data_IF_147166033944
#
_entry.id   IF_147166033944
#
_cell.length_a   1.000
_cell.length_b   1.000
_cell.length_c   1.000
_cell.angle_alpha   90.00
_cell.angle_beta   90.00
_cell.angle_gamma   90.00
#
_symmetry.space_group_name_H-M   'P 1'
#
loop_
_entity.id
_entity.type
_entity.pdbx_description
1 polymer ?
#
# COMPACT_ATOMS: atom_id res chain seq x y z
N UNK A 1 29.37 -4.45 -19.37
CA UNK A 1 27.84 -4.23 -19.52
C UNK A 1 27.34 -4.81 -18.86
N UNK A 2 26.95 -4.87 -17.40
CA UNK A 2 26.12 -6.09 -16.99
C UNK A 2 24.35 -6.06 -17.69
N UNK A 3 24.21 -6.50 -18.20
CA UNK A 3 23.21 -6.89 -18.83
C UNK A 3 21.34 -6.44 -17.87
N UNK A 4 20.86 -5.29 -18.19
CA UNK A 4 19.67 -5.44 -17.10
C UNK A 4 18.47 -6.35 -17.39
N UNK A 5 18.58 -6.91 -16.01
CA UNK A 5 17.98 -8.17 -15.70
C UNK A 5 16.75 -7.05 -15.25
N UNK A 6 16.20 -7.01 -16.51
CA UNK A 6 14.38 -6.11 -16.70
C UNK A 6 13.48 -7.28 -15.63
N UNK A 7 13.45 -6.66 -14.56
CA UNK A 7 12.41 -7.74 -13.60
C UNK A 7 10.83 -7.36 -14.36
N UNK A 8 10.37 -8.73 -14.85
CA UNK A 8 9.21 -8.38 -15.02
C UNK A 8 8.13 -8.27 -14.39
N UNK A 9 8.02 -7.31 -13.24
CA UNK A 9 7.16 -7.11 -12.39
C UNK A 9 7.64 -5.58 -11.87
N UNK A 10 6.45 -4.39 -12.26
CA UNK A 10 6.67 -2.95 -11.80
C UNK A 10 6.19 -3.38 -10.25
N UNK A 11 7.10 -2.38 -10.00
CA UNK A 11 6.62 -1.49 -8.26
C UNK A 11 5.46 -0.38 -8.63
N UNK A 12 4.62 -0.29 -7.68
CA UNK A 12 3.91 1.04 -8.10
C UNK A 12 3.69 1.31 -6.11
N UNK A 13 4.19 2.26 -6.14
CA UNK A 13 4.06 2.83 -4.54
C UNK A 13 2.90 3.97 -4.52
N UNK A 14 1.55 3.55 -3.08
CA UNK A 14 0.41 4.75 -3.00
C UNK A 14 0.81 4.89 -1.35
N UNK A 15 1.37 6.80 -1.45
CA UNK A 15 1.35 6.97 0.03
C UNK A 15 0.03 6.82 0.83
N UNK A 16 0.10 6.89 1.95
CA UNK A 16 -1.14 7.50 2.79
C UNK A 16 -1.90 9.29 2.82
N UNK A 17 -2.48 9.33 3.71
CA UNK A 17 -3.31 10.79 4.00
C UNK A 17 -2.01 11.10 5.16
N UNK A 18 -2.36 12.61 5.14
CA UNK A 18 -1.29 13.36 5.78
C UNK A 18 0.25 13.45 5.27
N UNK A 19 0.35 12.50 4.18
CA UNK A 19 1.80 12.75 3.40
C UNK A 19 1.95 12.44 2.02
N UNK A 20 2.54 12.66 1.44
CA UNK A 20 2.81 12.71 0.03
C UNK A 20 4.27 11.36 -0.82
N UNK A 21 4.07 11.25 -1.97
CA UNK A 21 4.92 10.41 -1.91
C UNK A 21 6.62 10.55 -2.02
N UNK A 22 7.10 11.50 -1.31
CA UNK A 22 8.54 12.00 -1.21
C UNK A 22 8.53 10.81 -0.08
N UNK A 23 7.94 10.45 1.05
CA UNK A 23 8.00 9.54 1.90
C UNK A 23 8.68 8.28 1.23
N UNK A 24 8.55 8.02 0.24
CA UNK A 24 9.06 6.83 -0.61
C UNK A 24 10.46 6.77 -1.26
N UNK A 25 11.02 7.99 -0.92
CA UNK A 25 12.12 7.71 -1.65
C UNK A 25 13.13 6.89 -1.48
N UNK A 26 13.59 6.73 0.09
CA UNK A 26 14.59 5.25 0.34
C UNK A 26 14.07 4.06 0.09
N UNK A 27 12.77 3.79 0.17
CA UNK A 27 11.89 2.36 -0.44
C UNK A 27 12.49 2.42 -2.12
N UNK A 28 12.20 3.48 -2.97
CA UNK A 28 12.06 3.71 -4.10
C UNK A 28 13.95 3.87 -4.86
N UNK A 29 14.56 4.12 -3.82
CA UNK A 29 16.13 4.00 -4.19
C UNK A 29 16.70 2.39 -4.36
N UNK A 30 16.21 1.61 -2.84
CA UNK A 30 16.52 0.89 -2.60
C UNK A 30 16.01 -0.63 -3.70
N UNK A 31 14.58 -0.43 -3.87
CA UNK A 31 14.22 -1.41 -5.36
C UNK A 31 15.09 -0.72 -6.66
N UNK A 32 15.21 0.18 -6.60
CA UNK A 32 15.68 1.06 -7.98
C UNK A 32 17.10 -0.25 -8.03
N UNK A 33 17.86 -0.26 -7.05
CA UNK A 33 19.72 -0.59 -6.94
C UNK A 33 19.14 -2.20 -7.30
N UNK A 34 17.77 -2.60 -6.96
CA UNK A 34 17.98 -4.14 -7.35
C UNK A 34 17.35 -4.15 -8.76
N UNK A 35 16.93 -3.10 -9.71
CA UNK A 35 16.64 -3.72 -11.25
C UNK A 35 14.95 -3.51 -11.01
N UNK A 36 14.46 -2.81 -10.32
CA UNK A 36 12.96 -2.92 -10.61
C UNK A 36 12.61 -1.37 -10.85
N UNK A 37 11.69 -1.71 -12.16
CA UNK A 37 10.58 -0.43 -12.27
C UNK A 37 10.06 0.07 -11.01
N UNK A 38 9.80 1.14 -10.43
CA UNK A 38 9.23 2.04 -9.45
C UNK A 38 8.44 2.99 -9.68
N UNK A 39 7.83 3.04 -9.61
CA UNK A 39 6.82 4.67 -9.75
C UNK A 39 5.90 5.06 -8.71
N UNK A 40 5.42 6.24 -8.24
CA UNK A 40 5.28 6.48 -6.92
C UNK A 40 3.65 7.44 -7.94
N UNK A 41 2.55 7.15 -6.99
CA UNK A 41 1.35 8.06 -7.55
C UNK A 41 1.78 8.83 -6.08
N UNK A 42 1.23 10.23 -7.19
CA UNK A 42 0.67 11.21 -6.29
C UNK A 42 -1.01 11.13 -5.68
N UNK A 43 -1.70 11.04 -4.70
CA UNK A 43 -2.81 10.91 -4.20
C UNK A 43 -3.21 12.29 -4.31
N UNK A 44 -3.85 12.90 -4.57
CA UNK A 44 -4.57 13.91 -4.31
C UNK A 44 -5.17 13.73 -2.97
N UNK A 45 -4.93 12.77 -1.88
CA UNK A 45 -6.48 12.61 -1.20
C UNK A 45 -7.59 13.43 -0.66
N UNK A 46 -7.82 14.04 -2.15
CA UNK A 46 -9.44 14.37 -1.73
C UNK A 46 -10.68 13.70 -1.99
N UNK A 47 -10.91 12.61 -2.78
CA UNK A 47 -11.21 11.36 -2.95
C UNK A 47 -11.04 10.05 -3.11
N UNK A 48 -11.52 9.54 -2.63
CA UNK A 48 -11.02 7.49 -3.39
C UNK A 48 -11.33 7.23 -4.39
N UNK A 49 -12.16 7.88 -5.23
CA UNK A 49 -13.15 7.84 -6.67
C UNK A 49 -11.53 8.54 -7.62
N UNK A 50 -10.95 9.39 -7.28
CA UNK A 50 -9.99 10.02 -7.72
C UNK A 50 -8.55 9.13 -7.50
N UNK A 51 -8.02 9.03 -6.26
CA UNK A 51 -6.81 8.44 -6.22
C UNK A 51 -6.82 7.11 -6.63
N UNK A 52 -8.16 6.00 -6.83
CA UNK A 52 -7.98 5.20 -7.34
C UNK A 52 -7.68 5.19 -9.00
N UNK A 53 -8.41 6.62 -9.45
CA UNK A 53 -8.38 6.64 -11.09
C UNK A 53 -6.45 6.98 -11.05
N UNK A 54 -6.01 7.87 -10.56
CA UNK A 54 -5.05 8.14 -10.29
C UNK A 54 -3.84 7.07 -10.73
N UNK A 55 -4.43 6.12 -9.58
CA UNK A 55 -3.56 4.90 -9.56
C UNK A 55 -3.49 3.74 -10.51
N UNK A 56 -4.55 3.59 -11.38
CA UNK A 56 -4.82 3.35 -12.47
C UNK A 56 -4.31 3.73 -13.67
N UNK A 57 -4.13 4.93 -13.67
CA UNK A 57 -3.82 5.48 -15.03
C UNK A 57 -2.07 4.91 -15.04
N UNK A 58 -1.32 5.44 -13.58
CA UNK A 58 0.48 4.36 -13.67
C UNK A 58 0.14 3.01 -13.93
N UNK A 59 -0.94 2.16 -13.26
CA UNK A 59 -0.43 0.98 -13.59
C UNK A 59 -0.75 0.60 -15.27
N UNK A 60 -1.90 1.75 -16.20
CA UNK A 60 -1.62 1.15 -17.61
C UNK A 60 -0.76 1.41 -18.27
N UNK A 61 0.08 2.55 -17.75
CA UNK A 61 1.37 2.92 -18.37
C UNK A 61 2.38 1.71 -17.88
N UNK A 62 2.02 0.93 -17.42
CA UNK A 62 3.39 0.05 -16.81
C UNK A 62 3.07 -0.94 -17.99
N UNK A 63 4.68 -1.51 -18.80
CA UNK A 63 4.69 -2.47 -19.49
C UNK A 63 4.57 -3.75 -19.06
N UNK A 64 4.67 -4.01 -18.10
CA UNK A 64 4.73 -5.30 -17.29
C UNK A 64 3.30 -5.95 -15.89
N UNK A 65 3.07 -6.90 -15.63
CA UNK A 65 2.61 -7.10 -14.24
C UNK A 65 3.31 -6.26 -13.16
N UNK A 66 2.04 -5.60 -12.02
CA UNK A 66 2.31 -4.51 -11.27
C UNK A 66 2.05 -5.50 -10.10
N UNK A 67 3.03 -4.78 -8.95
CA UNK A 67 2.82 -5.10 -7.58
C UNK A 67 2.55 -3.51 -6.85
N UNK A 68 0.82 -3.59 -6.41
CA UNK A 68 0.31 -1.98 -5.92
C UNK A 68 1.25 -2.75 -4.27
N UNK A 69 1.85 -1.26 -4.08
CA UNK A 69 2.40 -1.29 -2.37
C UNK A 69 1.29 0.32 -1.74
N UNK A 70 0.68 0.06 -0.59
CA UNK A 70 0.00 0.93 -0.11
C UNK A 70 0.55 1.13 1.17
N UNK A 71 0.74 2.01 1.68
CA UNK A 71 0.95 2.76 3.03
C UNK A 71 0.12 3.39 3.78
N UNK A 72 -0.89 3.43 4.62
CA UNK A 72 -1.79 3.71 5.61
C UNK A 72 -3.18 3.60 4.85
N UNK A 73 -3.86 5.12 4.86
CA UNK A 73 -4.99 5.14 3.42
C UNK A 73 -5.03 4.85 1.94
N UNK A 74 -3.25 4.80 1.54
CA UNK A 74 -3.20 3.76 0.49
C UNK A 74 -3.35 2.69 0.49
N UNK A 75 -3.47 2.08 1.09
CA UNK A 75 -4.06 0.36 1.71
C UNK A 75 -5.79 0.11 0.69
N UNK A 76 -6.41 1.48 1.18
CA UNK A 76 -7.64 1.27 0.96
C UNK A 76 -7.85 1.87 -0.66
N UNK A 77 -6.50 2.38 -0.94
CA UNK A 77 -6.73 2.71 -2.73
C UNK A 77 -6.19 2.01 -3.70
N UNK A 78 -4.93 0.78 -3.23
CA UNK A 78 -4.78 -0.36 -3.55
C UNK A 78 -5.62 -1.13 -3.54
N UNK A 79 -6.57 -1.46 -2.51
CA UNK A 79 -7.80 -2.73 -2.40
C UNK A 79 -8.66 -2.42 -3.39
N UNK A 80 -9.25 -1.24 -3.93
CA UNK A 80 -10.46 -0.83 -5.00
C UNK A 80 -9.33 -1.15 -6.28
N UNK A 81 -7.88 -0.58 -6.50
CA UNK A 81 -7.29 -0.29 -8.21
C UNK A 81 -6.73 -1.54 -8.45
N UNK A 82 -6.23 -3.00 -7.28
CA UNK A 82 -5.75 -4.23 -7.29
C UNK A 82 -6.62 -4.70 -8.42
N UNK A 83 -8.18 -4.62 -8.06
CA UNK A 83 -9.10 -5.32 -9.33
C UNK A 83 -8.03 -4.95 -10.72
N UNK A 84 -7.16 -4.33 -11.18
CA UNK A 84 -6.92 -4.34 -12.41
C UNK A 84 -6.04 -5.47 -12.98
N UNK A 85 -6.59 -6.13 -13.63
CA UNK A 85 -6.02 -7.69 -14.20
C UNK A 85 -4.40 -7.26 -14.13
N UNK A 86 -3.71 -6.45 -14.80
CA UNK A 86 -2.35 -6.56 -14.55
C UNK A 86 -1.79 -6.19 -12.83
N UNK A 87 -2.35 -6.35 -11.88
CA UNK A 87 -2.21 -6.26 -10.77
C UNK A 87 -2.00 -8.11 -10.15
N UNK A 88 -0.59 -8.31 -9.96
CA UNK A 88 0.08 -9.59 -9.57
C UNK A 88 0.44 -9.62 -8.00
N UNK A 89 0.02 -8.78 -7.16
CA UNK A 89 -0.49 -9.02 -6.05
C UNK A 89 -0.17 -7.59 -5.05
N UNK A 90 -0.42 -7.44 -4.00
CA UNK A 90 -0.91 -6.73 -2.78
C UNK A 90 0.47 -6.15 -2.02
N UNK A 91 0.97 -5.38 -1.63
CA UNK A 91 1.69 -5.04 -0.18
C UNK A 91 1.14 -3.93 0.66
N UNK A 92 0.67 -4.26 1.80
CA UNK A 92 -0.01 -3.34 2.61
C UNK A 92 1.25 -2.92 3.63
N UNK A 93 1.33 -1.72 4.08
CA UNK A 93 2.62 -1.40 4.58
C UNK A 93 1.64 -0.46 5.99
N UNK A 94 1.32 -0.66 7.07
CA UNK A 94 0.73 -0.11 8.19
C UNK A 94 -0.19 0.13 7.87
N UNK A 95 -1.30 -0.26 6.93
CA UNK A 95 -2.33 0.08 5.83
C UNK A 95 -3.46 -0.43 6.34
N UNK A 96 -4.60 0.05 6.36
CA UNK A 96 -6.23 0.03 5.95
C UNK A 96 -6.37 -1.09 4.95
N UNK A 97 -6.76 -2.49 5.24
CA UNK A 97 -7.15 -3.52 4.44
C UNK A 97 -9.17 -3.61 4.32
N UNK A 98 -9.42 -3.07 3.47
CA UNK A 98 -11.03 -2.46 4.00
C UNK A 98 -11.72 -3.76 3.35
N UNK A 99 -12.69 -4.34 3.65
CA UNK A 99 -13.19 -5.46 2.80
C UNK A 99 -14.55 -4.20 2.00
N UNK A 100 -14.77 -5.43 0.59
CA UNK A 100 -16.02 -4.54 -0.04
C UNK A 100 -17.43 -3.76 0.75
N UNK A 101 -17.96 -2.52 0.76
CA UNK A 101 -18.44 -2.10 1.34
C UNK A 101 -18.28 -0.97 2.73
N UNK A 102 -16.76 -1.31 3.43
CA UNK A 102 -16.21 -0.92 4.33
C UNK A 102 -15.21 0.13 3.76
N UNK A 103 -15.20 1.30 4.51
CA UNK A 103 -14.40 2.51 4.12
C UNK A 103 -13.46 3.28 5.66
N UNK A 104 -12.88 3.72 5.36
CA UNK A 104 -11.85 4.19 7.38
C UNK A 104 -12.61 4.31 8.29
N UNK A 105 -13.78 5.11 7.57
CA UNK A 105 -14.64 5.83 8.70
C UNK A 105 -15.79 4.58 9.07
N UNK A 106 -15.62 3.78 8.67
CA UNK A 106 -16.12 2.59 8.99
C UNK A 106 -15.45 1.45 10.31
N UNK A 107 -13.98 1.43 9.21
CA UNK A 107 -13.13 -0.13 10.56
C UNK A 107 -12.74 1.26 11.52
N UNK A 108 -13.18 2.09 11.51
CA UNK A 108 -12.46 3.20 12.92
C UNK A 108 -13.81 3.61 14.12
N UNK A 109 -14.97 3.07 13.17
CA UNK A 109 -15.87 4.16 14.19
C UNK A 109 -16.13 3.13 15.84
N UNK A 110 -15.58 1.98 15.75
CA UNK A 110 -16.01 1.46 17.15
C UNK A 110 -14.56 1.17 17.73
N UNK A 111 -13.25 1.94 18.24
CA UNK A 111 -12.22 1.61 18.94
C UNK A 111 -12.12 0.77 19.93
N UNK A 112 -11.45 -0.36 20.03
CA UNK A 112 -11.79 -1.12 21.71
C UNK A 112 -11.26 -0.04 22.31
N UNK A 113 -11.44 -0.13 23.48
CA UNK A 113 -11.41 0.47 24.74
C UNK A 113 -9.88 0.60 24.88
N UNK A 114 -9.71 1.85 25.84
CA UNK A 114 -8.44 1.98 25.89
C UNK A 114 -6.74 2.44 24.57
N UNK A 115 -7.67 2.26 23.45
CA UNK A 115 -6.39 2.34 22.32
C UNK A 115 -6.84 3.67 22.13
N UNK A 116 -5.56 4.33 21.84
CA UNK A 116 -5.00 5.95 21.33
C UNK A 116 -6.25 5.93 19.93
N UNK A 117 -6.05 7.24 20.07
CA UNK A 117 -7.05 7.60 18.92
C UNK A 117 -6.10 8.78 18.32
N UNK A 118 -5.31 9.00 16.77
CA UNK A 118 -5.02 10.00 16.26
C UNK A 118 -5.45 11.10 16.02
N UNK A 119 -4.74 12.18 16.63
CA UNK A 119 -4.76 13.38 17.14
C UNK A 119 -5.44 14.14 15.35
N UNK A 120 -6.71 13.58 14.90
CA UNK A 120 -7.29 14.24 13.78
C UNK A 120 -7.85 15.37 14.44
N UNK A 121 -7.73 16.47 13.82
CA UNK A 121 -8.09 18.35 14.28
C UNK A 121 -9.94 17.64 13.51
N UNK A 122 -10.93 18.51 14.03
CA UNK A 122 -12.04 18.91 13.88
C UNK A 122 -11.70 19.15 11.94
N UNK A 123 -13.07 18.51 11.20
CA UNK A 123 -12.38 18.91 9.70
C UNK A 123 -12.57 20.48 9.02
N UNK A 124 -11.96 21.29 8.24
CA UNK A 124 -12.32 22.19 7.92
C UNK A 124 -12.11 22.45 6.42
N UNK A 125 -13.72 22.78 5.93
CA UNK A 125 -13.68 22.94 4.22
C UNK A 125 -13.71 21.30 3.57
N UNK A 126 -14.36 20.43 4.35
CA UNK A 126 -14.10 18.94 3.81
C UNK A 126 -13.01 18.33 4.12
N UNK A 127 -12.21 18.75 4.94
CA UNK A 127 -10.31 18.16 5.19
C UNK A 127 -9.91 18.15 6.49
N UNK A 128 -9.22 17.39 6.85
CA UNK A 128 -8.88 16.92 7.92
C UNK A 128 -7.72 16.53 8.01
N UNK A 129 -6.32 17.79 8.67
CA UNK A 129 -5.05 17.38 9.49
C UNK A 129 -5.04 16.69 11.10
N UNK A 130 -3.98 16.28 11.09
CA UNK A 130 -3.62 16.03 12.30
C UNK A 130 -3.10 16.81 12.85
N UNK A 131 -3.18 17.51 14.26
CA UNK A 131 -2.43 18.00 15.07
C UNK A 131 -0.94 18.07 15.33
N UNK A 132 0.10 19.04 14.34
CA UNK A 132 1.36 19.20 14.39
C UNK A 132 1.66 18.88 15.82
N UNK A 133 1.69 19.65 17.19
CA UNK A 133 2.14 19.49 18.17
C UNK A 133 2.13 18.06 18.19
N UNK A 134 1.42 17.17 18.02
CA UNK A 134 1.14 16.01 18.48
C UNK A 134 1.51 14.50 17.32
N UNK A 135 2.00 15.10 15.98
CA UNK A 135 2.63 14.54 15.09
C UNK A 135 3.49 13.83 14.89
N UNK A 136 4.69 14.34 15.69
CA UNK A 136 5.85 13.26 16.17
C UNK A 136 5.44 12.38 16.79
N UNK A 137 5.05 12.27 17.56
CA UNK A 137 4.57 11.50 18.91
C UNK A 137 3.65 10.19 18.45
N UNK A 138 2.91 10.55 17.40
CA UNK A 138 1.68 9.64 17.09
C UNK A 138 2.31 9.24 15.41
N UNK A 139 2.41 9.81 14.55
CA UNK A 139 2.71 9.51 13.34
C UNK A 139 4.35 9.22 12.84
N UNK A 140 4.97 9.71 13.76
CA UNK A 140 6.49 9.66 12.70
C UNK A 140 7.45 9.95 14.77
N UNK A 141 6.94 8.67 15.44
CA UNK A 141 8.01 8.52 17.03
C UNK A 141 9.11 7.87 17.11
N UNK A 142 9.47 7.19 15.49
CA UNK A 142 10.69 6.44 15.34
C UNK A 142 11.66 7.78 14.80
N UNK A 143 11.32 8.63 14.17
CA UNK A 143 11.73 9.58 13.16
C UNK A 143 12.79 10.52 13.82
N UNK A 144 13.57 11.11 13.44
CA UNK A 144 14.53 12.22 13.88
C UNK A 144 13.56 13.52 13.99
N UNK A 145 13.72 14.60 14.92
CA UNK A 145 12.37 15.51 15.29
C UNK A 145 12.59 16.25 14.11
N UNK A 146 13.41 16.82 13.86
CA UNK A 146 12.80 17.57 12.42
C UNK A 146 12.81 17.01 11.47
N UNK A 147 13.07 16.09 11.35
CA UNK A 147 12.10 15.34 10.25
C UNK A 147 10.80 15.27 10.41
N UNK A 148 10.34 14.44 11.83
CA UNK A 148 8.96 14.45 12.30
C UNK A 148 8.36 16.26 11.81
N UNK A 149 9.43 17.03 12.55
CA UNK A 149 8.55 18.66 12.18
C UNK A 149 8.04 19.10 11.08
N UNK A 150 9.13 18.51 10.26
CA UNK A 150 9.04 18.91 8.42
C UNK A 150 7.70 18.12 7.86
N UNK A 151 7.45 17.07 8.11
CA UNK A 151 6.69 16.03 7.73
C UNK A 151 5.07 16.69 8.47
N UNK A 152 5.22 17.49 9.69
CA UNK A 152 3.77 17.90 10.14
C UNK A 152 3.21 19.12 10.18
N UNK A 153 4.64 20.43 9.63
CA UNK A 153 4.31 21.46 8.68
C UNK A 153 3.87 21.39 7.07
N UNK A 154 3.98 19.95 6.49
CA UNK A 154 3.71 19.97 5.24
C UNK A 154 2.68 18.95 4.88
N UNK A 155 2.28 18.39 6.11
CA UNK A 155 0.52 17.71 5.59
C UNK A 155 0.12 17.98 4.61
N UNK A 156 -0.21 16.73 3.71
CA UNK A 156 -1.21 17.11 2.88
C UNK A 156 -2.78 17.10 2.99
N UNK A 157 -3.80 17.56 3.34
CA UNK A 157 -4.74 17.41 3.99
C UNK A 157 -5.88 16.39 3.23
N UNK A 158 -6.66 15.43 4.57
CA UNK A 158 -7.23 14.92 3.97
C UNK A 158 -9.03 14.43 3.62
N UNK A 159 -9.02 14.62 2.79
CA UNK A 159 -10.69 14.76 2.20
C UNK A 159 -11.91 13.69 3.27
N UNK A 160 -12.48 14.42 3.42
CA UNK A 160 -13.93 13.29 4.16
C UNK A 160 -13.98 12.47 3.05
N UNK A 161 -14.36 13.42 1.69
CA UNK A 161 -14.57 11.75 0.52
C UNK A 161 -14.03 10.74 0.63
N UNK A 162 -12.67 10.52 0.49
CA UNK A 162 -11.19 9.79 0.67
C UNK A 162 -11.61 8.99 2.01
N UNK A 163 -11.83 9.61 2.89
CA UNK A 163 -12.13 9.13 4.83
C UNK A 163 -13.41 8.01 4.53
N UNK A 164 -14.48 8.61 3.89
CA UNK A 164 -15.73 7.75 4.14
C UNK A 164 -16.31 7.11 2.93
N UNK A 165 -15.63 7.63 1.87
CA UNK A 165 -15.96 6.33 0.67
C UNK A 165 -16.00 4.83 0.97
N UNK A 166 -17.16 3.99 0.96
CA UNK A 166 -16.63 2.55 1.27
C UNK A 166 -16.31 2.11 -0.60
N UNK A 167 -15.05 0.96 -0.42
CA UNK A 167 -14.60 0.40 -1.47
C UNK A 167 -15.64 -0.74 -2.18
N UNK A 168 -15.87 -0.56 -3.25
CA UNK A 168 -16.91 -1.44 -4.21
C UNK A 168 -16.06 -2.54 -4.33
N UNK A 169 -14.81 -3.14 -4.11
CA UNK A 169 -14.21 -4.43 -4.51
C UNK A 169 -12.92 -4.55 -3.67
N UNK A 170 -12.93 -5.64 -2.93
CA UNK A 170 -11.79 -6.07 -2.15
C UNK A 170 -10.75 -6.93 -3.11
N UNK A 171 -9.85 -6.20 -3.47
CA UNK A 171 -8.70 -7.06 -4.48
C UNK A 171 -8.35 -8.08 -4.01
N UNK A 172 -8.13 -8.13 -2.56
CA UNK A 172 -7.36 -9.24 -1.86
C UNK A 172 -7.87 -10.59 -1.38
N UNK A 173 -9.23 -10.33 -2.35
CA UNK A 173 -10.15 -11.63 -2.22
C UNK A 173 -9.82 -12.38 -3.65
N UNK A 174 -8.68 -12.01 -4.10
CA UNK A 174 -8.57 -12.84 -5.50
C UNK A 174 -7.05 -12.45 -5.95
N UNK A 175 -6.54 -11.57 -4.95
CA UNK A 175 -4.83 -11.15 -5.31
C UNK A 175 -4.36 -11.47 -4.10
N UNK A 176 -3.35 -12.19 -4.53
CA UNK A 176 -2.09 -12.55 -3.04
C UNK A 176 -1.58 -11.58 -2.29
N UNK A 177 -1.97 -11.29 -1.25
CA UNK A 177 -1.45 -10.07 -0.12
C UNK A 177 -0.48 -10.53 0.72
N UNK A 178 0.41 -9.48 1.20
CA UNK A 178 1.42 -9.41 2.08
C UNK A 178 0.95 -8.10 3.08
N UNK A 179 1.33 -8.11 4.26
CA UNK A 179 0.92 -7.20 4.89
C UNK A 179 2.38 -6.71 6.15
N UNK A 180 3.05 -5.48 5.94
CA UNK A 180 3.98 -5.21 7.15
C UNK A 180 2.80 -4.80 8.22
N UNK A 181 2.77 -5.24 9.27
CA UNK A 181 2.56 -4.57 11.23
C UNK A 181 3.33 -3.96 11.20
N UNK A 182 3.22 -2.41 11.66
CA UNK A 182 4.25 -1.57 12.66
C UNK A 182 3.82 -2.02 14.10
N UNK A 183 4.86 -2.61 15.28
CA UNK A 183 4.51 -2.83 16.14
C UNK A 183 4.01 -1.86 16.78
N UNK A 184 4.68 -0.33 16.53
CA UNK A 184 4.67 0.78 17.74
C UNK A 184 3.44 1.62 16.88
N UNK A 185 2.65 1.35 15.76
CA UNK A 185 2.23 2.73 15.28
C UNK A 185 1.22 3.01 15.81
N UNK A 186 0.35 4.08 16.34
CA UNK A 186 -0.40 5.07 16.97
C UNK A 186 -1.31 5.60 16.09
N UNK A 187 -1.05 5.24 14.96
CA UNK A 187 -2.34 6.03 14.07
C UNK A 187 -3.19 4.98 13.35
N UNK A 188 -2.90 3.79 12.83
CA UNK A 188 -3.42 2.44 13.12
C UNK A 188 -3.18 1.47 14.14
N UNK A 189 -3.83 1.00 15.10
CA UNK A 189 -3.28 0.15 16.05
C UNK A 189 -2.51 -1.32 15.93
N UNK A 190 -1.72 -1.70 16.04
CA UNK A 190 -1.29 -3.32 15.34
C UNK A 190 -2.19 -4.15 15.56
N UNK A 191 -3.01 -4.22 16.74
CA UNK A 191 -4.38 -5.21 16.81
C UNK A 191 -5.29 -5.43 15.65
N UNK A 192 -5.10 -3.92 14.98
CA UNK A 192 -6.51 -3.56 13.53
C UNK A 192 -5.88 -4.30 12.80
N UNK A 193 -4.22 -3.77 12.61
CA UNK A 193 -3.41 -4.10 11.55
C UNK A 193 -3.48 -5.71 11.29
N UNK A 194 -3.38 -5.90 12.15
CA UNK A 194 -3.46 -8.39 12.50
C UNK A 194 -4.73 -8.45 11.87
N UNK A 195 -5.95 -7.74 12.72
CA UNK A 195 -6.95 -8.17 12.36
C UNK A 195 -7.23 -7.99 10.99
N UNK A 196 -7.02 -7.10 9.97
CA UNK A 196 -6.62 -6.63 8.30
C UNK A 196 -6.39 -7.71 8.24
N UNK A 197 -4.89 -8.16 8.43
CA UNK A 197 -4.24 -8.72 7.38
C UNK A 197 -4.70 -10.35 7.54
N UNK A 198 -4.78 -10.91 8.28
CA UNK A 198 -5.59 -12.24 8.54
C UNK A 198 -6.55 -12.51 7.98
N UNK A 199 -8.07 -11.06 7.72
CA UNK A 199 -8.96 -11.27 7.32
C UNK A 199 -8.80 -11.32 5.71
N UNK A 200 -7.26 -10.24 5.17
CA UNK A 200 -7.58 -10.54 3.90
C UNK A 200 -6.51 -11.92 3.61
N UNK A 201 -6.28 -12.83 3.92
CA UNK A 201 -5.46 -13.59 4.18
C UNK A 201 -3.98 -13.28 3.74
N UNK A 202 -3.36 -12.64 4.26
CA UNK A 202 -2.19 -11.72 3.30
C UNK A 202 -1.15 -12.34 4.78
N UNK A 203 -0.15 -12.88 4.29
CA UNK A 203 1.61 -13.49 4.50
C UNK A 203 1.83 -11.94 5.43
N UNK A 204 1.71 -12.13 6.53
CA UNK A 204 1.88 -10.95 7.68
C UNK A 204 3.79 -11.26 8.48
N UNK A 205 4.30 -9.86 8.43
CA UNK A 205 5.46 -10.03 9.13
C UNK A 205 4.71 -8.45 9.99
N UNK A 206 5.82 -8.12 11.11
CA UNK A 206 5.77 -7.53 11.86
C UNK A 206 7.18 -6.88 12.00
N UNK A 207 7.23 -5.29 12.55
CA UNK A 207 8.51 -4.92 12.41
C UNK A 207 8.41 -3.24 13.26
N UNK A 208 9.41 -3.45 14.44
CA UNK A 208 9.27 -2.64 15.37
C UNK A 208 9.42 -1.07 14.32
N UNK A 209 8.30 -0.50 14.62
CA UNK A 209 8.51 1.10 14.05
C UNK A 209 7.40 1.81 14.35
N UNK A 210 7.04 3.34 13.75
CA UNK A 210 5.92 3.52 14.25
C UNK A 210 5.26 3.88 13.22
N UNK A 211 4.03 4.52 12.74
CA UNK A 211 3.19 5.10 11.40
C UNK A 211 4.32 5.42 10.47
N UNK A 212 5.16 6.37 10.44
CA UNK A 212 6.04 6.23 9.35
C UNK A 212 7.00 4.78 9.06
N UNK A 213 6.87 3.83 9.37
CA UNK A 213 8.00 3.09 9.06
C UNK A 213 8.66 2.55 7.32
N UNK A 214 8.18 3.14 6.81
CA UNK A 214 8.62 3.20 5.32
C UNK A 214 9.36 3.72 5.14
N UNK A 215 10.02 4.99 5.99
CA UNK A 215 10.84 6.19 6.25
C UNK A 215 11.70 5.76 7.22
N UNK A 216 11.43 5.23 8.21
CA UNK A 216 12.45 4.78 9.34
C UNK A 216 13.19 3.20 8.91
N UNK A 217 11.96 2.30 8.56
CA UNK A 217 12.51 0.84 8.22
C UNK A 217 12.54 0.43 6.97
N UNK A 218 13.33 1.27 5.73
CA UNK A 218 12.97 1.03 4.52
C UNK A 218 13.59 -0.21 3.98
N UNK A 219 14.24 -0.61 4.58
CA UNK A 219 15.27 -2.12 4.27
C UNK A 219 14.23 -3.07 4.63
N UNK A 220 13.41 -2.94 5.54
CA UNK A 220 12.40 -3.87 5.91
C UNK A 220 11.21 -3.75 4.94
N UNK A 221 10.67 -2.93 4.49
CA UNK A 221 9.88 -2.55 3.80
C UNK A 221 10.08 -3.44 2.33
N UNK A 222 11.41 -3.12 1.91
CA UNK A 222 11.92 -3.15 0.33
C UNK A 222 11.76 -4.56 0.63
N UNK A 223 12.63 -6.08 1.48
CA UNK A 223 12.64 -6.96 1.80
C UNK A 223 11.33 -7.49 1.45
N UNK A 224 9.99 -7.15 2.00
CA UNK A 224 8.37 -7.80 1.92
C UNK A 224 8.07 -7.24 0.51
N UNK A 225 8.33 -6.26 -0.47
CA UNK A 225 8.11 -6.05 -1.44
C UNK A 225 8.56 -7.03 -2.42
N UNK A 226 10.05 -6.97 -1.75
CA UNK A 226 10.72 -8.07 -3.09
C UNK A 226 10.13 -9.66 -2.85
N UNK A 227 9.76 -10.26 -1.78
CA UNK A 227 8.65 -11.59 -1.48
C UNK A 227 7.79 -11.59 -2.20
N UNK A 228 7.04 -10.12 -2.21
CA UNK A 228 6.05 -10.37 -2.76
C UNK A 228 6.01 -9.81 -4.74
N UNK A 229 6.96 -9.62 -4.81
CA UNK A 229 7.57 -9.34 -6.74
C UNK A 229 8.46 -11.30 -6.96
N UNK A 230 8.58 -11.85 -6.04
CA UNK A 230 8.89 -12.94 -6.12
C UNK A 230 7.97 -14.06 -6.37
N UNK A 231 6.72 -13.96 -5.28
CA UNK A 231 5.86 -14.83 -5.14
C UNK A 231 4.77 -14.84 -6.61
N UNK A 232 4.61 -13.61 -6.96
CA UNK A 232 3.71 -13.06 -7.98
C UNK A 232 4.49 -13.91 -9.35
N UNK A 233 5.88 -13.79 -9.23
CA UNK A 233 6.75 -14.32 -10.68
C UNK A 233 6.46 -15.84 -10.78
N UNK A 234 6.52 -16.31 -9.58
CA UNK A 234 6.04 -18.06 -8.97
C UNK A 234 4.49 -18.27 -9.81
N UNK A 235 3.92 -17.88 -9.27
CA UNK A 235 2.16 -18.16 -9.79
C UNK A 235 1.56 -17.67 -10.65
N UNK A 236 2.33 -16.62 -12.03
CA UNK A 236 2.57 -16.36 -13.39
C UNK A 236 3.01 -17.56 -13.94
N UNK A 237 4.17 -18.00 -14.10
CA UNK A 237 5.13 -19.23 -14.38
C UNK A 237 3.89 -20.56 -13.98
N UNK A 238 3.91 -20.69 -12.87
CA UNK A 238 2.73 -21.57 -12.88
C UNK A 238 1.76 -21.90 -13.93
N UNK A 239 1.00 -20.96 -13.87
CA UNK A 239 -0.24 -21.01 -14.54
C UNK A 239 0.17 -21.07 -16.05
N UNK A 240 1.27 -20.22 -16.57
CA UNK A 240 2.08 -20.78 -18.00
C UNK A 240 2.09 -22.21 -18.10
N UNK A 241 2.72 -22.50 -17.05
CA UNK A 241 3.04 -24.23 -17.51
C UNK A 241 1.49 -24.98 -17.39
N UNK A 242 0.52 -24.80 -16.89
CA UNK A 242 -0.42 -25.55 -16.47
C UNK A 242 -1.54 -25.04 -18.15
N UNK A 243 -1.43 -24.28 -18.27
CA UNK A 243 -2.01 -23.37 -19.87
C UNK A 243 -1.16 -24.34 -21.46
N UNK A 244 0.08 -24.74 -21.08
CA UNK A 244 0.78 -24.73 -22.32
C UNK A 244 1.25 -26.09 -22.37
N UNK A 245 0.35 -27.17 -21.29
CA UNK A 245 0.45 -28.62 -21.15
C UNK A 245 -0.53 -28.83 -22.04
N UNK A 246 -1.46 -28.54 -22.37
CA UNK A 246 -2.47 -28.65 -22.85
C UNK A 246 -2.52 -28.45 -25.11
N UNK A 247 -2.19 -27.99 -25.29
CA UNK A 247 -1.99 -27.40 -26.41
C UNK A 247 -0.95 -28.70 -27.59
N UNK A 248 -1.45 -29.51 -27.29
CA UNK A 248 -0.83 -30.75 -28.48
C UNK A 248 -1.68 -30.11 -29.50
N UNK A 249 -1.64 -29.40 -30.58
CA UNK A 249 -2.58 -29.69 -31.89
C UNK A 249 -2.69 -30.94 -32.49
N UNK A 250 -3.50 -31.82 -32.86
CA UNK A 250 -3.45 -32.87 -33.63
C UNK A 250 -3.70 -32.20 -34.75
N UNK A 251 -2.79 -31.89 -35.95
CA UNK A 251 -2.73 -31.61 -37.52
C UNK A 251 -3.00 -33.02 -38.34
N UNK A 252 -4.26 -33.31 -38.42
CA UNK A 252 -4.46 -34.33 -39.55
C UNK A 252 -3.72 -34.15 -40.82
N UNK A 253 -2.36 -34.84 -40.92
CA UNK A 253 -2.21 -35.42 -42.41
C UNK A 253 -2.95 -35.82 -43.44
N UNK A 254 -3.13 -35.49 -44.38
CA UNK A 254 -4.16 -35.62 -45.56
C UNK A 254 -3.81 -36.92 -45.98
#
# INVERSE_FOLDING_TARGET
MAGDVVTSVSIVLIHGDFVDGSGWEHVYNILRKDGYAVRIVQNATSSLTDDVAATRRVIAGEPNSVILVGHSYGGVVITEAGTDPKVAGLVYIAAFAPDRGESVASLIRNPAPGVPMPPILPARDGYLLLDRSKFATSFAADLPMEKADFMANSQLPWGLGAREAPVKEAAWRTKPSWYLVATDDKMIPPAAQRAMSRRAGARAFEVKGSHAIHISQPEAVAALIRKAAKGARAATRKAKRSLGVGATLYVPLP
#
